data_IF_972054881128
#
_entry.id   IF_972054881128
#
_cell.length_a   1.000
_cell.length_b   1.000
_cell.length_c   1.000
_cell.angle_alpha   90.00
_cell.angle_beta   90.00
_cell.angle_gamma   90.00
#
_symmetry.space_group_name_H-M   'P 1'
#
loop_
_entity.id
_entity.type
_entity.pdbx_description
1 polymer ?
#
# COMPACT_ATOMS: atom_id res chain seq x y z
N UNK A 1 16.02 30.83 39.67
CA UNK A 1 17.45 29.92 37.83
C UNK A 1 16.83 28.39 37.90
N UNK A 2 15.79 28.34 38.45
CA UNK A 2 15.23 26.42 38.54
C UNK A 2 14.14 25.81 37.73
N UNK A 3 13.49 27.10 37.38
CA UNK A 3 12.37 26.37 36.60
C UNK A 3 12.29 26.21 35.13
N UNK A 4 12.95 27.61 34.83
CA UNK A 4 13.20 27.95 32.88
C UNK A 4 14.04 26.59 32.49
N UNK A 5 14.36 25.93 33.19
CA UNK A 5 15.37 24.70 32.67
C UNK A 5 14.89 23.53 32.46
N UNK A 6 13.48 23.71 33.37
CA UNK A 6 12.83 22.41 33.43
C UNK A 6 11.73 22.22 32.28
N UNK A 7 11.27 23.22 32.02
CA UNK A 7 10.73 23.98 30.58
C UNK A 7 11.32 23.50 29.52
N UNK A 8 12.47 24.03 29.32
CA UNK A 8 13.32 23.51 28.45
C UNK A 8 13.82 22.34 28.21
N UNK A 9 14.23 21.35 28.97
CA UNK A 9 13.88 20.10 29.18
C UNK A 9 12.93 19.04 28.55
N UNK A 10 11.95 19.53 29.09
CA UNK A 10 11.19 19.03 28.65
C UNK A 10 10.16 18.94 27.26
N UNK A 11 10.30 19.98 26.76
CA UNK A 11 10.40 20.48 25.14
C UNK A 11 11.52 19.53 24.37
N UNK A 12 12.68 19.64 24.66
CA UNK A 12 13.67 18.78 23.32
C UNK A 12 13.09 17.06 23.73
N UNK A 13 12.32 16.56 24.72
CA UNK A 13 12.14 15.23 24.69
C UNK A 13 11.07 14.57 23.33
N UNK A 14 9.90 16.21 23.66
CA UNK A 14 8.90 15.69 23.03
C UNK A 14 9.11 15.55 20.79
N UNK A 15 10.58 16.54 20.79
CA UNK A 15 11.13 16.17 19.19
C UNK A 15 11.91 15.18 19.12
N UNK A 16 12.09 14.50 19.96
CA UNK A 16 12.77 13.23 19.61
C UNK A 16 11.74 12.27 19.44
N UNK A 17 10.66 12.23 19.85
CA UNK A 17 9.44 11.27 19.31
C UNK A 17 8.87 11.26 17.83
N UNK A 18 9.33 12.39 16.96
CA UNK A 18 8.67 12.38 15.89
C UNK A 18 9.96 11.10 14.93
N UNK A 19 9.51 9.82 15.32
CA UNK A 19 9.77 8.93 14.46
C UNK A 19 9.11 8.66 13.39
N UNK A 20 9.32 8.92 12.11
CA UNK A 20 8.06 8.33 10.67
C UNK A 20 8.27 6.80 10.86
N UNK A 21 6.53 6.79 11.00
CA UNK A 21 6.26 5.26 11.74
C UNK A 21 6.10 5.21 10.16
N UNK A 22 7.54 4.12 9.24
CA UNK A 22 6.95 3.34 8.04
C UNK A 22 5.66 1.98 8.56
N UNK A 23 4.69 2.46 7.89
CA UNK A 23 4.43 1.33 8.28
C UNK A 23 4.28 -0.08 7.24
N UNK A 24 4.75 -1.25 7.43
CA UNK A 24 5.65 -2.63 7.50
C UNK A 24 4.48 -2.52 6.17
N UNK A 25 5.05 -3.74 5.26
CA UNK A 25 3.90 -4.50 4.33
C UNK A 25 2.75 -4.97 4.75
N UNK A 26 2.02 -5.12 4.18
CA UNK A 26 0.57 -5.53 4.88
C UNK A 26 -0.41 -5.96 3.47
N UNK A 27 -1.44 -7.53 4.22
CA UNK A 27 -2.09 -8.10 3.47
C UNK A 27 -3.67 -7.34 3.63
N UNK A 28 -4.38 -7.16 2.04
CA UNK A 28 -5.13 -6.26 1.77
C UNK A 28 -6.23 -7.55 0.76
N UNK A 29 -7.28 -8.13 1.81
CA UNK A 29 -8.04 -8.94 0.59
C UNK A 29 -9.39 -8.10 -0.48
N UNK A 30 -9.80 -8.05 -1.20
CA UNK A 30 -10.94 -7.80 -2.09
C UNK A 30 -10.54 -8.32 -3.65
N UNK A 31 -11.40 -7.65 -4.34
CA UNK A 31 -11.55 -7.47 -5.57
C UNK A 31 -11.28 -7.04 -6.61
N UNK A 32 -10.18 -7.00 -7.49
CA UNK A 32 -9.78 -6.34 -9.10
C UNK A 32 -10.88 -5.72 -9.57
N UNK A 33 -10.89 -4.54 -9.67
CA UNK A 33 -12.27 -3.66 -10.48
C UNK A 33 -11.39 -3.31 -11.63
N UNK A 34 -10.27 -2.64 -11.93
CA UNK A 34 -9.31 -2.48 -13.04
C UNK A 34 -7.76 -2.74 -12.48
N UNK A 35 -7.60 -2.64 -13.95
CA UNK A 35 -6.00 -3.08 -14.30
C UNK A 35 -5.47 -1.99 -15.73
N UNK A 36 -4.60 -1.25 -15.15
CA UNK A 36 -3.97 0.20 -16.23
C UNK A 36 -2.65 -0.18 -16.06
N UNK A 37 -2.03 -0.21 -17.73
CA UNK A 37 -0.71 -0.13 -17.81
C UNK A 37 0.01 1.11 -18.27
N UNK A 38 0.65 1.71 -18.03
CA UNK A 38 1.45 3.11 -18.60
C UNK A 38 2.63 2.83 -18.79
N UNK A 39 2.89 2.92 -19.93
CA UNK A 39 4.77 2.61 -20.54
C UNK A 39 5.51 1.34 -19.48
N UNK A 40 6.20 1.46 -18.15
CA UNK A 40 6.71 0.61 -17.65
C UNK A 40 6.02 0.78 -16.11
N UNK A 41 5.35 1.09 -15.99
CA UNK A 41 4.18 0.91 -14.46
C UNK A 41 2.79 0.32 -14.84
N UNK A 42 1.97 -0.17 -13.93
CA UNK A 42 1.28 -0.84 -13.86
C UNK A 42 0.70 -0.52 -12.64
N UNK A 43 -0.40 -0.19 -12.59
CA UNK A 43 -1.93 0.46 -11.52
C UNK A 43 -3.11 -0.58 -11.56
N UNK A 44 -3.44 -0.57 -10.17
CA UNK A 44 -4.96 -1.60 -10.27
C UNK A 44 -5.41 -0.66 -9.06
N UNK A 45 -6.61 -1.10 -9.06
CA UNK A 45 -7.93 -0.44 -7.76
C UNK A 45 -8.41 -1.86 -7.72
N UNK A 46 -8.06 -2.22 -5.81
CA UNK A 46 -8.89 -3.33 -5.38
C UNK A 46 -10.17 -1.96 -4.48
N UNK A 47 -11.28 -3.20 -4.53
CA UNK A 47 -12.24 -2.70 -3.66
C UNK A 47 -12.33 -3.88 -2.78
N UNK A 48 -12.48 -3.38 -1.26
CA UNK A 48 -12.00 -4.10 -0.30
C UNK A 48 -13.34 -5.10 -0.23
N UNK A 49 -12.97 -6.50 0.49
CA UNK A 49 -13.73 -7.67 0.50
C UNK A 49 -14.53 -6.92 2.13
N UNK A 50 -13.90 -6.31 2.79
CA UNK A 50 -14.40 -6.13 4.53
C UNK A 50 -15.51 -4.51 4.46
N UNK A 51 -15.06 -4.05 3.44
CA UNK A 51 -16.11 -2.53 3.29
C UNK A 51 -16.28 -2.44 1.53
N UNK A 52 -17.34 -2.88 0.96
CA UNK A 52 -17.85 -2.28 0.24
C UNK A 52 -18.20 -0.88 -0.29
N UNK A 53 -17.10 -0.61 -0.82
CA UNK A 53 -17.04 0.77 -0.94
C UNK A 53 -15.93 2.02 -0.51
N UNK A 54 -15.04 0.43 0.28
CA UNK A 54 -13.46 1.14 0.53
C UNK A 54 -12.71 0.77 -0.83
N UNK A 55 -12.51 1.52 -1.20
CA UNK A 55 -11.05 1.39 -2.53
C UNK A 55 -9.58 1.74 -1.95
N UNK A 56 -8.55 0.90 -2.53
CA UNK A 56 -7.31 1.48 -2.61
C UNK A 56 -6.99 1.31 -4.13
N UNK A 57 -5.68 2.32 -4.52
CA UNK A 57 -5.02 2.09 -5.87
C UNK A 57 -3.70 1.72 -4.94
N UNK A 58 -3.60 0.89 -5.78
CA UNK A 58 -1.54 -0.09 -6.11
C UNK A 58 -1.03 0.27 -7.50
N UNK A 59 0.01 0.35 -7.10
CA UNK A 59 1.21 0.52 -8.14
C UNK A 59 2.07 -0.03 -8.10
N UNK A 60 3.00 -0.65 -9.19
CA UNK A 60 4.18 -1.08 -9.23
C UNK A 60 4.86 -1.01 -10.32
N UNK A 61 6.12 -1.48 -10.38
CA UNK A 61 7.00 -1.58 -11.80
C UNK A 61 6.52 -3.05 -12.74
N UNK A 62 6.19 -3.23 -13.93
CA UNK A 62 5.78 -4.17 -14.93
C UNK A 62 7.04 -4.44 -15.87
N UNK A 63 7.79 -3.53 -15.84
CA UNK A 63 8.46 -3.68 -16.56
C UNK A 63 9.69 -4.76 -16.45
N UNK A 64 9.56 -5.78 -15.43
CA UNK A 64 10.78 -6.92 -14.49
C UNK A 64 9.53 -8.40 -14.81
N UNK A 65 10.30 -9.42 -15.10
CA UNK A 65 9.99 -10.69 -14.79
C UNK A 65 8.68 -10.85 -13.92
N UNK A 66 9.53 -10.33 -12.57
CA UNK A 66 8.54 -10.31 -11.49
C UNK A 66 7.06 -9.52 -11.24
N UNK A 67 7.44 -8.19 -12.16
CA UNK A 67 6.25 -7.60 -12.27
C UNK A 67 5.33 -7.81 -13.75
N UNK A 68 5.64 -8.13 -14.54
CA UNK A 68 4.76 -9.41 -15.41
C UNK A 68 3.73 -10.31 -15.22
N UNK A 69 4.51 -11.25 -13.80
CA UNK A 69 3.40 -11.92 -13.52
C UNK A 69 2.85 -11.43 -12.74
N UNK A 70 2.88 -10.40 -11.76
CA UNK A 70 1.45 -9.80 -10.47
C UNK A 70 0.66 -9.26 -12.05
N UNK A 71 1.11 -8.30 -12.88
CA UNK A 71 0.06 -7.74 -14.08
C UNK A 71 -0.46 -9.23 -14.38
N UNK A 72 -0.41 -10.51 -14.86
CA UNK A 72 -1.06 -11.34 -15.34
C UNK A 72 -2.25 -11.80 -14.19
N UNK A 73 -1.39 -12.41 -13.36
CA UNK A 73 -2.53 -12.52 -12.01
C UNK A 73 -3.58 -11.40 -12.08
N UNK A 74 -2.86 -10.26 -11.72
CA UNK A 74 -4.05 -9.59 -11.71
C UNK A 74 -5.15 -9.21 -12.92
N UNK A 75 -4.69 -9.65 -13.98
CA UNK A 75 -5.67 -9.69 -15.15
C UNK A 75 -6.61 -10.74 -14.84
N UNK A 76 -5.81 -11.84 -14.73
CA UNK A 76 -6.61 -13.24 -14.54
C UNK A 76 -7.80 -13.34 -13.40
N UNK A 77 -7.23 -12.72 -12.64
CA UNK A 77 -8.37 -12.34 -10.95
C UNK A 77 -9.54 -11.48 -11.26
N UNK A 78 -9.59 -10.44 -12.15
CA UNK A 78 -10.22 -9.49 -12.88
C UNK A 78 -11.09 -10.37 -13.87
N UNK A 79 -10.62 -11.13 -14.90
CA UNK A 79 -11.50 -11.52 -16.11
C UNK A 79 -12.36 -13.05 -15.23
N UNK A 80 -11.94 -13.86 -14.44
CA UNK A 80 -12.77 -14.51 -13.42
C UNK A 80 -13.48 -14.35 -12.43
N UNK A 81 -14.02 -12.87 -12.27
CA UNK A 81 -14.20 -11.98 -11.38
C UNK A 81 -13.74 -12.89 -9.65
N UNK A 82 -11.95 -13.43 -9.31
CA UNK A 82 -11.94 -14.04 -8.62
C UNK A 82 -11.31 -13.09 -7.32
N UNK A 83 -11.58 -13.33 -5.95
CA UNK A 83 -11.10 -12.52 -4.97
C UNK A 83 -9.44 -12.89 -5.09
N UNK A 84 -9.40 -11.70 -4.20
CA UNK A 84 -7.31 -12.12 -4.26
C UNK A 84 -6.80 -11.17 -2.48
N UNK A 85 -5.75 -11.75 -2.78
CA UNK A 85 -5.29 -10.75 -1.38
C UNK A 85 -3.66 -9.98 -2.11
N UNK A 86 -4.14 -8.88 -2.11
CA UNK A 86 -2.73 -7.58 -2.36
C UNK A 86 -1.69 -7.26 -1.25
N UNK A 87 -0.94 -7.70 -1.25
CA UNK A 87 0.30 -7.31 -0.39
C UNK A 87 0.80 -5.89 -0.61
N UNK A 88 0.89 -4.79 -0.12
CA UNK A 88 1.11 -3.73 -0.39
C UNK A 88 2.25 -3.09 0.84
N UNK A 89 3.09 -1.83 0.59
CA UNK A 89 3.67 -1.02 1.52
C UNK A 89 2.94 -0.11 1.93
N UNK A 90 2.60 0.08 3.42
CA UNK A 90 2.45 1.32 4.02
C UNK A 90 3.31 2.47 3.84
N UNK A 91 3.09 3.32 3.21
CA UNK A 91 3.86 5.08 2.68
C UNK A 91 2.79 6.08 3.32
N UNK A 92 1.41 5.65 3.60
CA UNK A 92 0.70 6.86 4.15
C UNK A 92 -0.01 7.66 2.69
N UNK A 93 0.81 6.93 1.52
CA UNK A 93 0.25 7.38 0.45
C UNK A 93 -1.37 7.32 -0.26
N UNK A 94 -2.00 7.87 -1.23
CA UNK A 94 -3.37 7.23 -1.92
C UNK A 94 -3.22 6.43 -2.97
N UNK A 95 -2.06 6.15 -2.85
CA UNK A 95 -1.41 4.94 -4.14
C UNK A 95 -0.51 4.58 -3.60
N UNK A 96 -0.67 3.04 -2.94
CA UNK A 96 0.45 2.01 -2.67
C UNK A 96 1.28 1.55 -3.53
N UNK A 97 2.36 0.98 -3.30
CA UNK A 97 3.34 0.03 -3.80
C UNK A 97 2.79 -1.37 -3.50
N UNK A 98 2.69 -1.99 -5.02
CA UNK A 98 2.15 -3.59 -4.41
C UNK A 98 3.63 -4.08 -4.89
N UNK A 99 3.56 -4.78 -3.66
CA UNK A 99 4.94 -6.50 -3.83
C UNK A 99 4.11 -8.04 -4.33
N UNK A 100 2.33 -7.65 -4.13
CA UNK A 100 2.28 -9.18 -4.85
C UNK A 100 0.85 -9.17 -4.94
N UNK A 101 0.43 -10.04 -5.29
CA UNK A 101 -0.88 -10.11 -5.50
C UNK A 101 -1.33 -11.96 -5.29
N UNK A 102 -2.09 -12.56 -4.76
CA UNK A 102 -1.90 -13.83 -4.35
C UNK A 102 -3.48 -14.43 -4.78
N UNK A 103 -4.45 -15.04 -5.16
CA UNK A 103 -5.82 -15.78 -6.03
C UNK A 103 -6.17 -16.31 -4.48
N UNK A 104 -7.61 -16.30 -4.36
CA UNK A 104 -8.40 -17.22 -3.24
C UNK A 104 -9.43 -17.53 -3.97
#
# INVERSE_FOLDING_TARGET
MKIKEKILLSLSIMVLMIGTAFAGPYEQPGYIDWVKIDEKHCTLKIIYKSSPGSQQLGTWSCNSVYGKNILDLAKTALILDRPVEVRFVGNGKEVRPVLGITLK
#
